data_IF_970322276484
#
_entry.id   IF_970322276484
#
_cell.length_a   1.000
_cell.length_b   1.000
_cell.length_c   1.000
_cell.angle_alpha   90.00
_cell.angle_beta   90.00
_cell.angle_gamma   90.00
#
_symmetry.space_group_name_H-M   'P 1'
#
loop_
_entity.id
_entity.type
_entity.pdbx_description
1 polymer ?
#
# COMPACT_ATOMS: atom_id res chain seq x y z
N UNK A 1 -9.46 9.94 -8.54
CA UNK A 1 -8.05 8.74 -8.89
C UNK A 1 -7.27 9.56 -7.57
N UNK A 2 -5.98 8.31 -7.10
CA UNK A 2 -5.63 8.07 -6.19
C UNK A 2 -4.27 7.99 -6.51
N UNK A 3 -3.05 8.90 -6.87
CA UNK A 3 -2.35 9.00 -7.69
C UNK A 3 -0.98 9.49 -6.27
N UNK A 4 -0.34 8.29 -6.72
CA UNK A 4 1.41 8.36 -5.86
C UNK A 4 1.99 6.98 -6.30
N UNK A 5 3.23 6.70 -6.37
CA UNK A 5 4.53 5.96 -6.50
C UNK A 5 3.71 4.73 -5.09
N UNK A 6 4.37 3.70 -5.19
CA UNK A 6 3.85 2.79 -4.15
C UNK A 6 4.36 3.14 -2.70
N UNK A 7 3.41 3.22 -1.40
CA UNK A 7 4.14 3.04 -0.03
C UNK A 7 3.42 4.84 0.57
N UNK A 8 3.27 5.39 -0.93
CA UNK A 8 2.75 6.71 -0.15
C UNK A 8 1.28 6.32 0.73
N UNK A 9 1.02 5.46 0.93
CA UNK A 9 -0.85 5.42 2.05
C UNK A 9 -1.70 5.02 1.19
N UNK A 10 -2.09 5.41 -0.18
CA UNK A 10 -3.11 5.72 -0.69
C UNK A 10 -3.96 4.41 -0.48
N UNK A 11 -3.84 3.14 -0.28
CA UNK A 11 -4.60 1.88 0.44
C UNK A 11 -5.30 2.10 1.76
N UNK A 12 -4.19 2.67 2.52
CA UNK A 12 -4.51 3.34 3.59
C UNK A 12 -5.07 4.26 4.19
N UNK A 13 -5.20 5.10 3.29
CA UNK A 13 -5.92 6.65 3.23
C UNK A 13 -7.47 6.18 3.47
N UNK A 14 -8.04 5.59 1.90
CA UNK A 14 -9.18 5.34 1.67
C UNK A 14 -9.79 3.80 2.66
N UNK A 15 -8.95 3.30 3.49
CA UNK A 15 -9.33 2.41 4.37
C UNK A 15 -9.38 3.07 5.83
N UNK A 16 -9.18 3.96 5.72
CA UNK A 16 -9.50 4.72 7.25
C UNK A 16 -10.73 5.57 6.71
N UNK A 17 -10.74 6.06 5.70
CA UNK A 17 -11.79 6.61 5.74
C UNK A 17 -12.86 5.96 5.21
N UNK A 18 -13.20 4.76 5.14
CA UNK A 18 -13.59 3.96 5.13
C UNK A 18 -14.69 3.28 6.58
N UNK A 19 -13.76 3.11 7.63
CA UNK A 19 -13.84 2.64 9.04
C UNK A 19 -14.14 3.76 9.56
N UNK A 20 -13.56 5.46 9.26
CA UNK A 20 -14.25 6.18 9.57
C UNK A 20 -16.15 6.70 9.30
N UNK A 21 -16.08 6.38 7.66
CA UNK A 21 -17.50 6.58 7.48
C UNK A 21 -18.21 5.52 8.06
N UNK A 22 -17.73 4.08 8.39
CA UNK A 22 -18.40 3.07 8.97
C UNK A 22 -19.14 2.95 10.48
N UNK A 23 -17.78 3.95 11.04
CA UNK A 23 -17.33 3.96 12.15
C UNK A 23 -18.92 5.07 12.89
N UNK A 24 -19.08 6.32 12.27
CA UNK A 24 -19.95 7.64 12.21
C UNK A 24 -21.08 7.00 11.47
N UNK A 25 -21.83 5.61 11.43
CA UNK A 25 -22.96 5.43 10.85
C UNK A 25 -24.02 6.19 11.58
N UNK A 26 -25.10 6.85 11.07
CA UNK A 26 -26.37 7.34 11.30
C UNK A 26 -25.89 8.80 12.14
N UNK A 27 -24.98 8.98 12.10
CA UNK A 27 -24.12 10.37 12.64
C UNK A 27 -24.43 11.57 11.27
N UNK A 28 -24.75 11.98 11.57
CA UNK A 28 -25.38 14.13 10.13
C UNK A 28 -24.06 14.14 9.81
N UNK A 29 -23.53 14.01 8.93
CA UNK A 29 -22.08 14.54 8.11
C UNK A 29 -22.26 16.22 7.90
N UNK A 30 -21.61 16.93 7.82
CA UNK A 30 -21.70 18.33 7.34
C UNK A 30 -22.46 18.73 6.12
N UNK A 31 -22.30 17.85 5.16
CA UNK A 31 -23.37 18.54 3.78
C UNK A 31 -24.91 17.79 4.76
N UNK A 32 -25.18 17.44 5.80
CA UNK A 32 -26.68 17.20 6.35
C UNK A 32 -27.18 16.28 6.19
N UNK A 33 -26.61 14.87 5.14
CA UNK A 33 -27.14 13.63 5.32
C UNK A 33 -26.05 12.33 6.45
N UNK A 34 -26.83 11.82 6.34
CA UNK A 34 -26.80 10.39 8.10
C UNK A 34 -25.06 10.34 6.89
N UNK A 35 -24.35 9.65 7.74
CA UNK A 35 -23.00 8.82 6.96
C UNK A 35 -23.91 7.36 7.26
N UNK A 36 -23.26 6.78 6.43
CA UNK A 36 -23.11 5.23 5.42
C UNK A 36 -22.63 4.42 5.58
N UNK A 37 -22.39 2.96 5.95
CA UNK A 37 -21.93 1.95 5.99
C UNK A 37 -21.26 1.83 4.83
N UNK A 38 -19.42 1.81 4.18
CA UNK A 38 -18.98 1.66 3.43
C UNK A 38 -18.31 0.46 2.78
N UNK A 39 -18.64 -0.18 1.94
CA UNK A 39 -18.00 -1.52 1.40
C UNK A 39 -17.56 -1.23 0.16
N UNK A 40 -16.16 -2.06 0.39
CA UNK A 40 -14.91 -2.01 -0.74
C UNK A 40 -14.83 -3.31 -1.58
N UNK A 41 -15.20 -2.77 -3.01
CA UNK A 41 -14.23 -3.99 -3.72
C UNK A 41 -12.82 -3.95 -4.03
N UNK A 42 -11.75 -4.31 -4.14
CA UNK A 42 -10.72 -4.10 -4.74
C UNK A 42 -10.37 -5.17 -6.16
N UNK A 43 -9.91 -4.66 -7.11
CA UNK A 43 -9.71 -5.03 -8.38
C UNK A 43 -8.23 -4.27 -8.99
N UNK A 44 -7.78 -5.36 -9.66
CA UNK A 44 -6.24 -5.52 -10.29
C UNK A 44 -7.00 -5.75 -11.52
N UNK A 45 -7.29 -4.67 -12.62
CA UNK A 45 -8.04 -4.57 -13.66
C UNK A 45 -6.58 -5.24 -14.91
N UNK A 46 -5.13 -5.14 -14.23
CA UNK A 46 -3.79 -6.31 -14.63
C UNK A 46 -3.71 -7.31 -14.81
N UNK A 47 -4.61 -7.85 -13.76
CA UNK A 47 -4.26 -9.25 -13.06
C UNK A 47 -5.45 -10.13 -14.07
N UNK A 48 -5.93 -9.72 -14.69
CA UNK A 48 -7.37 -10.93 -15.48
C UNK A 48 -7.31 -10.27 -16.89
N UNK A 49 -7.80 -10.40 -17.39
CA UNK A 49 -8.49 -10.93 -19.16
C UNK A 49 -9.15 -9.36 -19.27
N UNK A 50 -9.25 -8.87 -20.15
CA UNK A 50 -10.44 -7.81 -20.61
C UNK A 50 -11.85 -8.45 -20.60
N UNK A 51 -11.64 -9.69 -21.24
CA UNK A 51 -13.36 -10.53 -20.94
C UNK A 51 -13.55 -10.94 -19.74
N UNK A 52 -12.44 -11.41 -18.90
CA UNK A 52 -12.68 -11.62 -17.64
C UNK A 52 -12.97 -10.20 -16.63
N UNK A 53 -12.58 -9.00 -17.24
CA UNK A 53 -13.09 -7.41 -16.33
C UNK A 53 -14.78 -7.54 -16.51
N UNK A 54 -14.94 -7.21 -18.56
CA UNK A 54 -16.00 -7.04 -18.56
C UNK A 54 -17.08 -8.02 -18.91
N UNK A 55 -16.80 -9.12 -19.18
CA UNK A 55 -17.84 -9.90 -20.09
C UNK A 55 -17.01 -10.26 -21.93
N UNK A 56 -16.92 -11.16 -21.95
CA UNK A 56 -16.82 -11.56 -23.59
C UNK A 56 -17.65 -12.78 -23.92
N UNK A 57 -18.15 -12.85 -25.21
CA UNK A 57 -18.31 -13.43 -25.97
C UNK A 57 -17.58 -14.85 -25.75
N UNK A 58 -18.10 -15.93 -26.02
CA UNK A 58 -17.05 -17.75 -26.33
C UNK A 58 -16.72 -17.51 -27.76
N UNK A 59 -15.81 -17.79 -28.57
CA UNK A 59 -15.85 -17.55 -30.19
C UNK A 59 -15.97 -18.55 -30.43
N UNK A 60 -16.72 -19.96 -29.94
CA UNK A 60 -16.93 -21.55 -30.66
C UNK A 60 -18.48 -20.96 -30.42
N UNK A 61 -18.74 -20.98 -28.97
CA UNK A 61 -20.20 -21.20 -28.38
C UNK A 61 -20.61 -19.98 -28.85
N UNK A 62 -20.55 -18.66 -29.15
CA UNK A 62 -20.98 -17.31 -28.98
C UNK A 62 -22.12 -17.49 -27.87
N UNK A 63 -21.88 -17.85 -27.11
CA UNK A 63 -22.35 -17.96 -25.50
C UNK A 63 -21.25 -16.63 -24.82
N UNK A 64 -22.45 -15.72 -24.01
CA UNK A 64 -22.13 -14.46 -23.23
C UNK A 64 -21.50 -14.97 -21.80
N UNK A 65 -20.65 -15.18 -21.55
CA UNK A 65 -20.13 -14.94 -20.23
C UNK A 65 -19.38 -13.81 -19.42
N UNK A 66 -20.07 -13.40 -18.29
CA UNK A 66 -20.14 -11.62 -17.32
C UNK A 66 -18.63 -12.16 -16.92
N UNK A 67 -18.47 -10.62 -16.79
CA UNK A 67 -17.20 -10.69 -15.72
C UNK A 67 -17.16 -10.05 -14.59
N UNK A 68 -16.54 -9.96 -13.91
CA UNK A 68 -16.04 -9.45 -12.49
C UNK A 68 -16.78 -7.87 -12.45
N UNK A 69 -16.28 -6.96 -13.16
CA UNK A 69 -16.83 -5.60 -12.79
C UNK A 69 -18.30 -5.70 -12.84
N UNK A 70 -18.74 -6.21 -14.15
CA UNK A 70 -20.38 -6.13 -14.15
C UNK A 70 -20.96 -6.74 -13.03
N UNK A 71 -20.54 -8.00 -12.92
CA UNK A 71 -21.65 -9.07 -12.04
C UNK A 71 -21.41 -8.26 -10.13
N UNK A 72 -20.01 -7.39 -10.42
CA UNK A 72 -20.23 -6.67 -8.84
C UNK A 72 -20.82 -5.38 -8.96
N UNK A 73 -21.17 -4.48 -10.49
CA UNK A 73 -22.11 -3.51 -10.31
C UNK A 73 -23.23 -3.94 -10.57
N UNK A 74 -23.62 -4.94 -11.10
CA UNK A 74 -25.35 -5.62 -10.95
C UNK A 74 -25.55 -5.90 -9.50
N UNK A 75 -24.56 -6.99 -8.43
CA UNK A 75 -24.69 -6.57 -6.96
C UNK A 75 -25.02 -5.32 -6.27
N UNK A 76 -24.26 -4.46 -7.07
CA UNK A 76 -24.39 -2.78 -6.48
C UNK A 76 -25.81 -2.13 -6.57
N UNK A 77 -26.43 -2.52 -7.64
CA UNK A 77 -27.55 -1.75 -8.03
C UNK A 77 -28.43 -2.37 -7.78
N UNK A 78 -28.48 -4.01 -7.47
CA UNK A 78 -29.61 -4.80 -6.88
C UNK A 78 -29.63 -4.63 -5.32
N UNK A 79 -28.75 -3.66 -4.95
CA UNK A 79 -28.76 -3.42 -3.41
C UNK A 79 -30.06 -2.74 -3.08
N UNK A 80 -30.97 -3.20 -1.85
CA UNK A 80 -31.56 -2.29 -1.41
C UNK A 80 -31.18 -1.54 -0.40
N UNK A 81 -30.47 -1.36 0.43
CA UNK A 81 -29.79 -0.57 1.17
C UNK A 81 -29.00 0.29 0.47
N UNK A 82 -28.67 1.66 1.04
CA UNK A 82 -28.29 2.64 0.44
C UNK A 82 -26.94 2.95 1.16
N UNK A 83 -26.23 1.96 1.58
CA UNK A 83 -25.00 1.68 1.90
C UNK A 83 -23.65 2.05 0.57
N UNK A 84 -22.66 3.07 1.09
CA UNK A 84 -21.79 3.28 -0.24
C UNK A 84 -21.00 1.92 -0.60
N UNK A 85 -21.08 2.04 -1.98
CA UNK A 85 -20.27 0.83 -2.45
C UNK A 85 -19.25 1.19 -3.23
N UNK A 86 -17.72 1.46 -2.47
CA UNK A 86 -16.94 1.64 -3.80
C UNK A 86 -16.21 0.77 -4.49
N UNK A 87 -16.20 0.91 -6.04
CA UNK A 87 -14.89 -0.74 -6.92
C UNK A 87 -13.50 0.36 -6.61
N UNK A 88 -12.27 0.04 -6.35
CA UNK A 88 -11.17 0.28 -6.55
C UNK A 88 -10.76 -0.78 -7.46
N UNK A 89 -9.77 -0.06 -8.46
CA UNK A 89 -9.14 -0.13 -9.19
C UNK A 89 -7.74 -0.21 -8.83
N UNK A 90 -6.72 -1.23 -8.34
CA UNK A 90 -5.59 -1.09 -8.05
C UNK A 90 -4.47 -1.70 -9.15
N UNK A 91 -4.00 -0.68 -9.99
CA UNK A 91 -3.06 -1.48 -10.41
C UNK A 91 -2.58 0.10 -11.50
N UNK A 92 -1.57 -0.20 -12.55
CA UNK A 92 -1.74 0.60 -13.34
C UNK A 92 -3.06 0.90 -14.47
N UNK A 93 -2.73 2.28 -14.57
CA UNK A 93 -3.84 2.96 -15.62
C UNK A 93 -3.07 2.31 -17.35
N UNK A 94 -4.33 1.53 -18.19
CA UNK A 94 -3.42 1.25 -19.74
C UNK A 94 -4.81 2.01 -20.36
N UNK A 95 -4.41 2.12 -21.75
CA UNK A 95 -5.60 3.06 -22.82
C UNK A 95 -6.61 1.70 -23.08
N UNK A 96 -6.18 0.59 -23.41
CA UNK A 96 -7.03 -0.44 -23.93
C UNK A 96 -8.05 -0.62 -22.93
N UNK A 97 -7.75 -0.93 -21.50
CA UNK A 97 -9.04 -1.19 -20.62
C UNK A 97 -9.98 -0.06 -19.94
N UNK A 98 -9.00 1.36 -19.88
CA UNK A 98 -9.91 2.49 -19.78
C UNK A 98 -10.82 3.20 -20.14
N UNK A 99 -10.66 2.72 -21.80
CA UNK A 99 -11.63 3.64 -22.41
C UNK A 99 -12.60 2.82 -22.30
N UNK A 100 -13.01 1.48 -22.23
CA UNK A 100 -14.45 1.18 -22.12
C UNK A 100 -14.74 1.76 -20.59
N UNK A 101 -14.50 2.43 -20.14
CA UNK A 101 -15.08 3.39 -18.69
C UNK A 101 -15.02 4.32 -19.27
N UNK A 102 -15.03 5.25 -20.08
CA UNK A 102 -15.34 6.40 -20.43
C UNK A 102 -16.38 7.32 -20.20
N UNK A 103 -17.56 6.00 -20.60
CA UNK A 103 -19.18 6.62 -20.45
C UNK A 103 -19.55 5.98 -19.01
N UNK A 104 -19.27 5.05 -18.37
CA UNK A 104 -19.58 5.64 -16.99
C UNK A 104 -18.68 6.32 -15.69
N UNK A 105 -17.31 6.87 -16.09
CA UNK A 105 -16.87 7.90 -15.79
C UNK A 105 -17.27 9.72 -15.92
N UNK A 106 -18.25 9.40 -17.08
CA UNK A 106 -18.44 10.55 -17.53
C UNK A 106 -20.03 10.83 -17.16
N UNK A 107 -20.53 12.18 -16.58
CA UNK A 107 -21.77 12.32 -15.98
C UNK A 107 -23.20 11.58 -16.24
N UNK A 108 -22.77 10.63 -17.65
CA UNK A 108 -23.82 9.52 -18.07
C UNK A 108 -23.60 8.38 -16.91
N UNK A 109 -22.88 8.25 -15.84
CA UNK A 109 -22.49 7.62 -15.23
C UNK A 109 -23.03 5.43 -14.89
N UNK A 110 -22.79 5.32 -16.66
CA UNK A 110 -23.47 4.37 -17.01
C UNK A 110 -22.24 3.35 -17.90
N UNK A 111 -22.18 2.21 -17.59
CA UNK A 111 -21.29 0.88 -17.89
C UNK A 111 -22.23 0.22 -19.49
N UNK A 112 -21.64 0.00 -19.78
CA UNK A 112 -21.96 -0.46 -21.47
C UNK A 112 -21.09 -1.01 -21.69
N UNK A 113 -21.67 -2.66 -21.27
CA UNK A 113 -21.12 -4.00 -21.93
C UNK A 113 -21.24 -4.03 -23.25
N UNK A 114 -20.17 -4.95 -24.04
CA UNK A 114 -20.27 -5.28 -25.31
C UNK A 114 -21.42 -6.24 -26.07
N UNK A 115 -21.99 -6.90 -24.78
CA UNK A 115 -23.16 -7.27 -24.84
C UNK A 115 -24.26 -6.84 -25.30
N UNK A 116 -23.87 -5.23 -25.46
CA UNK A 116 -25.06 -4.37 -25.33
C UNK A 116 -26.05 -4.00 -23.71
N UNK A 117 -25.51 -5.28 -22.88
CA UNK A 117 -26.25 -4.33 -21.43
C UNK A 117 -25.74 -3.06 -21.33
N UNK A 118 -26.52 -2.25 -20.74
CA UNK A 118 -26.36 -1.38 -19.95
C UNK A 118 -26.59 -0.89 -18.16
N UNK A 119 -25.67 -1.10 -17.69
CA UNK A 119 -25.88 -0.60 -16.51
C UNK A 119 -25.28 0.58 -15.80
N UNK A 120 -26.56 1.34 -15.06
CA UNK A 120 -26.01 2.89 -14.99
C UNK A 120 -26.27 2.51 -13.39
N UNK A 121 -24.92 3.29 -12.70
CA UNK A 121 -24.66 3.16 -11.32
C UNK A 121 -25.31 3.80 -10.35
N UNK A 122 -25.31 3.87 -9.23
CA UNK A 122 -26.43 4.47 -8.16
C UNK A 122 -25.20 5.50 -7.66
N UNK A 123 -26.42 6.85 -7.08
CA UNK A 123 -25.26 7.43 -6.42
C UNK A 123 -24.56 7.09 -5.24
N UNK A 124 -24.81 5.65 -4.67
CA UNK A 124 -24.30 5.02 -3.39
C UNK A 124 -23.28 4.61 -3.93
N UNK A 125 -22.78 4.50 -5.38
CA UNK A 125 -21.55 3.53 -5.93
C UNK A 125 -20.44 4.82 -6.04
N UNK A 126 -18.81 4.26 -6.22
CA UNK A 126 -17.96 5.06 -6.87
C UNK A 126 -17.10 4.34 -6.85
N UNK A 127 -16.36 4.64 -7.81
CA UNK A 127 -14.90 4.23 -9.12
C UNK A 127 -14.12 4.87 -8.38
N UNK A 128 -12.87 4.01 -7.83
CA UNK A 128 -11.79 4.80 -7.49
C UNK A 128 -10.63 4.40 -7.79
N UNK A 129 -9.69 4.77 -8.39
CA UNK A 129 -8.21 4.49 -8.93
C UNK A 129 -7.29 4.09 -8.19
N UNK A 130 -6.57 3.45 -7.82
CA UNK A 130 -5.29 3.76 -7.09
C UNK A 130 -3.98 3.30 -7.94
N UNK A 131 -3.32 4.17 -8.69
CA UNK A 131 -2.24 4.37 -9.72
C UNK A 131 -1.17 4.77 -9.18
N UNK A 132 -0.14 4.60 -9.61
CA UNK A 132 1.23 5.04 -9.29
C UNK A 132 1.68 5.96 -10.32
N UNK A 133 1.19 6.15 -11.47
CA UNK A 133 1.41 7.30 -12.34
C UNK A 133 0.19 7.34 -13.45
N UNK A 134 0.05 8.55 -14.41
CA UNK A 134 -0.71 8.98 -15.31
C UNK A 134 0.13 8.58 -16.47
N UNK A 135 0.77 7.88 -16.67
CA UNK A 135 1.72 8.32 -18.44
C UNK A 135 0.90 7.51 -19.32
N UNK A 136 0.06 6.74 -19.04
CA UNK A 136 -0.40 6.24 -20.14
C UNK A 136 -2.03 6.41 -20.18
N UNK A 137 -2.43 7.51 -19.30
CA UNK A 137 -3.64 7.84 -19.42
C UNK A 137 -3.91 9.07 -20.21
N UNK A 138 -4.91 9.17 -20.84
CA UNK A 138 -5.27 10.15 -22.32
C UNK A 138 -5.85 11.63 -20.67
N UNK A 139 -5.41 12.79 -21.73
CA UNK A 139 -6.21 14.45 -20.98
C UNK A 139 -7.71 14.06 -21.07
N UNK A 140 -8.16 13.49 -21.90
CA UNK A 140 -9.63 13.36 -21.76
C UNK A 140 -10.10 12.17 -20.50
N UNK A 141 -9.61 11.25 -19.91
CA UNK A 141 -9.94 10.89 -18.82
C UNK A 141 -9.35 11.12 -18.08
N UNK A 142 -8.36 11.92 -17.64
CA UNK A 142 -7.94 12.15 -16.41
C UNK A 142 -8.75 13.74 -16.50
N UNK A 143 -9.58 14.43 -17.34
CA UNK A 143 -10.33 15.47 -16.88
C UNK A 143 -11.74 14.88 -16.31
N UNK A 144 -11.84 13.95 -16.42
CA UNK A 144 -13.02 13.21 -16.03
C UNK A 144 -13.41 12.82 -14.48
N UNK A 145 -11.84 12.13 -13.73
CA UNK A 145 -11.77 11.83 -12.39
C UNK A 145 -11.44 13.28 -11.81
N UNK A 146 -11.94 13.01 -10.34
CA UNK A 146 -10.98 14.24 -9.65
C UNK A 146 -10.16 13.36 -9.03
N UNK A 147 -8.69 14.11 -9.20
CA UNK A 147 -7.44 14.17 -8.63
C UNK A 147 -7.12 14.33 -7.19
N UNK A 148 -6.44 13.34 -6.46
CA UNK A 148 -5.40 13.15 -5.57
C UNK A 148 -4.53 12.88 -5.40
N UNK A 149 -3.48 13.52 -5.27
CA UNK A 149 -1.90 13.41 -5.49
C UNK A 149 -1.57 13.02 -4.03
N UNK A 150 -0.82 11.71 -3.83
CA UNK A 150 -0.27 10.86 -2.41
C UNK A 150 1.03 11.17 -2.55
N UNK A 151 2.09 12.20 -2.41
CA UNK A 151 4.04 12.28 -2.41
C UNK A 151 3.97 11.46 -1.30
N UNK A 152 5.00 10.05 -1.31
CA UNK A 152 5.71 9.80 -0.22
C UNK A 152 6.26 10.68 0.95
N UNK A 153 6.58 11.92 0.49
CA UNK A 153 7.93 12.81 1.03
C UNK A 153 6.72 13.71 2.25
N UNK A 154 5.32 13.78 1.84
CA UNK A 154 5.05 14.34 2.90
C UNK A 154 4.40 12.84 4.17
N UNK A 155 4.36 11.92 3.85
CA UNK A 155 4.59 10.72 4.51
C UNK A 155 6.05 10.38 5.95
N UNK A 156 6.50 10.71 5.37
CA UNK A 156 8.16 10.63 5.54
C UNK A 156 7.88 8.69 5.65
N UNK A 157 9.21 8.09 6.64
CA UNK A 157 9.65 6.84 6.87
C UNK A 157 9.34 6.67 8.29
N UNK A 158 9.04 8.30 8.91
CA UNK A 158 9.02 7.54 10.54
C UNK A 158 7.42 7.45 11.09
N UNK A 159 6.16 6.98 10.19
CA UNK A 159 5.48 6.56 10.44
C UNK A 159 5.49 4.80 10.18
N UNK A 160 5.84 4.58 9.54
CA UNK A 160 5.97 3.07 8.94
C UNK A 160 7.11 2.37 10.19
N UNK A 161 8.17 3.40 11.00
CA UNK A 161 8.97 2.56 12.26
C UNK A 161 8.33 2.76 13.65
N UNK A 162 6.90 3.84 13.69
CA UNK A 162 6.40 4.39 15.19
C UNK A 162 5.11 3.22 15.24
N UNK A 163 4.47 2.83 13.96
CA UNK A 163 3.65 1.49 13.79
C UNK A 163 4.38 0.44 13.80
N UNK A 164 5.91 0.16 13.79
CA UNK A 164 6.12 -1.74 14.10
C UNK A 164 6.76 -1.31 15.37
N UNK A 165 7.42 -0.16 15.90
CA UNK A 165 7.35 -0.07 17.54
C UNK A 165 6.27 -0.70 18.24
N UNK A 166 5.00 -0.15 18.23
CA UNK A 166 3.58 -0.20 18.60
C UNK A 166 3.88 -1.73 18.78
N UNK A 167 4.22 -2.89 17.90
CA UNK A 167 3.93 -4.32 17.98
C UNK A 167 5.26 -4.43 18.25
N UNK A 168 5.76 -4.22 19.25
CA UNK A 168 7.22 -4.47 19.39
C UNK A 168 6.81 -5.48 20.46
N UNK A 169 7.37 -7.01 21.32
CA UNK A 169 7.07 -7.67 22.91
C UNK A 169 7.63 -7.34 23.86
N UNK A 170 6.71 -7.15 24.55
CA UNK A 170 7.28 -6.85 26.20
C UNK A 170 8.53 -6.97 26.58
N UNK A 171 9.78 -7.96 26.37
CA UNK A 171 11.26 -7.94 26.18
C UNK A 171 11.75 -7.10 25.56
N UNK A 172 11.48 -6.73 24.07
CA UNK A 172 12.06 -5.97 23.29
C UNK A 172 11.86 -4.53 23.58
N UNK A 173 9.98 -4.24 23.83
CA UNK A 173 10.03 -2.76 24.05
C UNK A 173 10.41 -2.06 25.24
N UNK A 174 10.61 -3.02 26.59
CA UNK A 174 11.81 -2.12 27.12
C UNK A 174 12.98 -1.38 26.82
N UNK A 175 13.77 -1.45 25.60
CA UNK A 175 14.69 -1.09 24.96
C UNK A 175 14.11 -0.33 24.07
N UNK A 176 12.95 0.49 24.08
CA UNK A 176 12.42 1.31 23.10
C UNK A 176 13.33 2.64 22.46
N UNK A 177 13.83 3.37 23.55
CA UNK A 177 14.78 4.44 23.41
C UNK A 177 15.80 4.24 22.48
N UNK A 178 16.50 3.19 22.86
CA UNK A 178 17.89 2.27 22.20
C UNK A 178 17.32 2.50 20.92
N UNK A 179 16.30 1.54 20.37
CA UNK A 179 15.77 0.90 19.25
C UNK A 179 15.79 2.47 18.18
N UNK A 180 14.53 3.59 19.05
CA UNK A 180 14.15 4.39 18.56
C UNK A 180 15.62 5.65 18.18
N UNK A 181 16.95 5.37 18.88
CA UNK A 181 18.16 6.24 18.72
C UNK A 181 18.58 5.67 17.32
N UNK A 182 18.59 4.30 16.95
CA UNK A 182 18.98 3.39 16.14
C UNK A 182 18.71 4.02 14.93
N UNK A 183 17.47 4.18 14.92
CA UNK A 183 16.33 4.63 13.54
C UNK A 183 16.81 5.85 13.26
N UNK A 184 16.28 6.85 13.98
CA UNK A 184 17.02 8.12 13.92
C UNK A 184 18.19 8.86 13.51
N UNK A 185 19.02 7.94 13.68
CA UNK A 185 20.85 8.25 13.97
C UNK A 185 20.79 7.27 12.24
N UNK A 186 20.41 6.21 11.97
CA UNK A 186 20.76 5.60 10.64
C UNK A 186 19.89 4.88 9.81
N UNK A 187 19.13 5.54 9.77
CA UNK A 187 17.78 4.90 9.06
C UNK A 187 18.04 6.10 7.85
N UNK A 188 17.58 7.10 8.27
CA UNK A 188 17.43 8.51 7.17
C UNK A 188 18.74 8.44 6.64
N UNK A 189 19.68 8.57 7.44
CA UNK A 189 21.19 9.06 6.57
C UNK A 189 21.55 7.79 5.69
N UNK A 190 21.23 6.65 6.04
CA UNK A 190 21.89 5.19 5.05
C UNK A 190 20.90 5.59 4.11
N UNK A 191 19.81 6.00 3.92
CA UNK A 191 18.79 5.48 2.60
C UNK A 191 19.61 7.53 1.94
N UNK A 192 19.68 8.44 2.66
CA UNK A 192 20.22 9.22 1.95
C UNK A 192 21.77 9.09 0.96
N UNK A 193 22.41 8.68 1.77
CA UNK A 193 23.64 8.14 1.56
C UNK A 193 23.46 7.27 -0.28
N UNK A 194 22.55 6.05 0.10
CA UNK A 194 22.52 5.76 -1.23
C UNK A 194 21.50 5.94 -2.59
N UNK A 195 20.96 7.12 -1.93
CA UNK A 195 20.10 8.07 -2.85
C UNK A 195 21.59 8.79 -3.83
N UNK A 196 22.33 9.14 -2.80
CA UNK A 196 23.42 10.08 -3.75
C UNK A 196 24.47 9.50 -4.07
N UNK A 197 24.72 8.39 -3.40
CA UNK A 197 26.61 8.03 -3.49
C UNK A 197 26.40 6.79 -4.67
N UNK A 198 25.41 5.95 -4.49
CA UNK A 198 25.16 4.60 -4.65
C UNK A 198 24.64 4.29 -5.90
N UNK A 199 24.95 3.94 -7.12
CA UNK A 199 24.36 3.06 -8.10
C UNK A 199 23.40 1.95 -8.34
N UNK A 200 22.07 1.72 -8.18
CA UNK A 200 21.09 1.22 -8.00
C UNK A 200 20.53 0.21 -9.31
N UNK A 201 20.81 -1.37 -9.59
CA UNK A 201 20.48 -1.91 -10.60
C UNK A 201 19.24 -2.09 -10.59
N UNK A 202 18.83 -1.92 -9.42
CA UNK A 202 16.61 -1.96 -9.91
C UNK A 202 16.81 -1.04 -9.07
N UNK A 203 15.36 -0.04 -9.51
CA UNK A 203 15.14 1.13 -9.22
C UNK A 203 14.35 0.47 -7.77
N UNK A 204 14.44 1.42 -5.81
CA UNK A 204 14.09 1.22 -5.48
C UNK A 204 13.17 1.97 -4.82
N UNK A 205 12.07 1.85 -3.48
CA UNK A 205 11.44 3.03 -3.01
C UNK A 205 12.02 3.07 -1.41
N UNK A 206 11.96 4.55 -1.07
CA UNK A 206 12.98 4.31 0.56
C UNK A 206 11.81 3.74 1.14
N UNK A 207 10.39 3.85 1.20
CA UNK A 207 8.96 2.63 2.23
C UNK A 207 9.86 1.70 1.86
N UNK A 208 9.81 1.10 0.84
CA UNK A 208 10.08 -0.54 0.58
C UNK A 208 11.57 -1.03 1.64
N UNK A 209 12.85 -0.40 1.24
CA UNK A 209 13.69 -0.38 2.03
C UNK A 209 13.32 -0.11 3.43
N UNK A 210 12.92 0.54 4.31
CA UNK A 210 12.17 0.89 5.44
C UNK A 210 11.42 -0.35 5.69
N UNK A 211 10.73 -1.17 4.96
CA UNK A 211 9.83 -2.23 5.31
C UNK A 211 11.35 -3.39 5.31
N UNK A 212 11.65 -3.60 4.48
CA UNK A 212 12.67 -4.66 4.59
C UNK A 212 13.34 -4.64 6.19
N UNK A 213 13.85 -3.70 5.89
CA UNK A 213 14.97 -3.36 7.10
C UNK A 213 13.92 -4.11 8.67
N UNK A 214 12.51 -3.19 8.40
CA UNK A 214 11.66 -3.59 9.21
C UNK A 214 11.62 -5.24 10.04
N UNK A 215 11.14 -5.82 8.41
CA UNK A 215 10.82 -7.69 8.45
C UNK A 215 12.24 -8.27 8.75
N UNK A 216 13.27 -7.53 8.46
CA UNK A 216 14.91 -8.28 9.29
C UNK A 216 15.25 -8.60 10.12
N UNK A 217 14.50 -7.25 11.23
CA UNK A 217 14.57 -6.87 12.30
C UNK A 217 13.63 -7.44 13.31
N UNK A 218 12.25 -8.08 12.28
CA UNK A 218 11.08 -8.82 12.73
C UNK A 218 11.25 -10.49 12.98
N UNK A 219 12.04 -10.82 11.82
CA UNK A 219 12.79 -12.16 12.15
C UNK A 219 13.68 -12.31 13.27
N UNK A 220 14.53 -12.02 13.93
CA UNK A 220 15.09 -11.85 15.55
C UNK A 220 14.19 -11.90 16.34
N UNK A 221 12.96 -10.30 16.28
CA UNK A 221 11.98 -10.40 17.93
C UNK A 221 10.95 -11.54 17.25
N UNK A 222 10.88 -12.44 16.33
CA UNK A 222 9.99 -13.21 16.18
C UNK A 222 9.85 -14.53 17.55
N UNK A 223 11.24 -14.84 17.77
CA UNK A 223 11.54 -15.97 18.78
C UNK A 223 10.82 -14.76 20.17
N UNK A 224 10.39 -14.15 20.35
CA UNK A 224 9.88 -13.01 22.38
C UNK A 224 8.72 -12.70 21.94
N UNK A 225 7.52 -13.12 20.36
CA UNK A 225 6.58 -13.08 20.80
C UNK A 225 5.71 -14.09 21.42
N UNK A 226 4.56 -13.17 22.23
CA UNK A 226 3.71 -14.59 22.57
C UNK A 226 3.06 -15.63 21.75
N UNK A 227 3.15 -17.40 22.08
CA UNK A 227 2.61 -17.85 21.22
C UNK A 227 1.66 -19.06 22.24
N UNK A 228 0.39 -19.30 21.91
CA UNK A 228 -0.23 -20.36 22.36
C UNK A 228 0.32 -21.62 22.37
N UNK A 229 1.10 -21.63 22.02
CA UNK A 229 1.64 -23.78 21.64
C UNK A 229 3.55 -23.90 21.77
N UNK A 230 3.72 -22.67 22.11
CA UNK A 230 5.62 -22.79 21.70
C UNK A 230 6.09 -22.22 23.53
N UNK A 231 6.95 -23.00 23.56
CA UNK A 231 8.25 -22.68 24.87
C UNK A 231 8.81 -21.08 24.51
N UNK A 232 8.44 -20.60 25.63
CA UNK A 232 8.91 -18.95 25.39
C UNK A 232 10.67 -18.86 25.41
N UNK A 233 10.99 -18.00 24.67
CA UNK A 233 12.47 -17.91 24.86
C UNK A 233 13.23 -17.89 25.68
N UNK A 234 14.18 -18.61 25.83
CA UNK A 234 14.63 -18.96 27.26
C UNK A 234 15.14 -17.83 27.87
N UNK A 235 14.78 -17.32 29.61
CA UNK A 235 14.71 -16.60 30.36
C UNK A 235 16.78 -15.66 29.96
N UNK A 236 17.19 -16.06 29.82
CA UNK A 236 18.65 -16.05 29.49
C UNK A 236 18.96 -14.62 28.45
N UNK A 237 18.12 -15.41 27.27
CA UNK A 237 17.84 -14.84 25.85
C UNK A 237 17.30 -13.38 26.28
N UNK A 238 16.00 -13.57 26.84
CA UNK A 238 15.47 -12.46 27.34
C UNK A 238 15.98 -11.08 28.24
N UNK A 239 17.19 -11.32 28.72
CA UNK A 239 18.13 -10.73 29.65
C UNK A 239 19.00 -10.04 28.60
N UNK A 240 19.73 -10.99 27.43
CA UNK A 240 20.64 -10.10 26.43
C UNK A 240 20.06 -9.48 25.69
N UNK A 241 18.56 -9.70 25.46
CA UNK A 241 18.05 -8.46 24.26
C UNK A 241 18.70 -7.63 23.79
N UNK A 242 19.01 -6.68 25.18
CA UNK A 242 20.14 -5.19 25.02
C UNK A 242 21.08 -4.73 24.39
N UNK A 243 21.44 -6.24 24.63
CA UNK A 243 23.05 -5.97 23.82
C UNK A 243 22.99 -6.78 22.28
N UNK A 244 21.81 -7.18 21.74
CA UNK A 244 21.80 -7.70 20.80
C UNK A 244 20.93 -7.07 19.53
N UNK A 245 20.26 -5.84 19.90
CA UNK A 245 19.65 -5.16 19.40
C UNK A 245 20.35 -4.04 18.39
N UNK A 246 21.60 -3.47 18.76
CA UNK A 246 22.20 -3.43 17.89
C UNK A 246 22.62 -3.87 17.36
N UNK A 247 23.27 -5.21 17.20
CA UNK A 247 23.93 -6.12 15.93
C UNK A 247 22.95 -6.61 15.29
N UNK A 248 21.47 -6.96 15.84
CA UNK A 248 20.47 -7.30 14.49
C UNK A 248 19.94 -5.85 13.87
N UNK A 249 20.02 -4.53 14.51
CA UNK A 249 19.86 -3.46 13.66
C UNK A 249 20.90 -3.31 12.58
N UNK A 250 21.94 -3.52 12.95
CA UNK A 250 22.83 -3.01 11.66
C UNK A 250 22.87 -4.48 10.53
N UNK A 251 22.76 -5.82 11.19
CA UNK A 251 23.01 -6.47 10.50
C UNK A 251 21.82 -6.00 9.47
N UNK A 252 20.50 -5.96 9.76
CA UNK A 252 19.60 -5.80 9.20
C UNK A 252 19.69 -4.43 8.44
N UNK A 253 20.17 -3.07 8.47
CA UNK A 253 20.38 -2.09 8.00
C UNK A 253 21.55 -2.73 6.70
N UNK A 254 22.18 -3.29 6.57
CA UNK A 254 23.15 -3.79 6.05
C UNK A 254 22.52 -4.39 4.68
N UNK A 255 21.86 -5.48 5.22
CA UNK A 255 21.13 -6.68 4.55
C UNK A 255 19.96 -5.95 4.02
N UNK A 256 19.40 -4.70 4.49
CA UNK A 256 17.81 -4.10 3.66
C UNK A 256 18.20 -3.05 2.91
N UNK A 257 18.90 -2.02 3.52
CA UNK A 257 18.83 -0.60 3.11
C UNK A 257 20.64 -0.74 2.01
N UNK A 258 21.32 -1.50 2.36
CA UNK A 258 22.70 -1.67 1.55
C UNK A 258 22.59 -3.17 0.65
N UNK A 259 21.55 -3.38 0.60
CA UNK A 259 21.79 -4.80 -0.15
C UNK A 259 20.92 -4.44 -2.14
N UNK A 260 20.45 -3.42 -1.93
CA UNK A 260 20.36 -2.77 -3.50
C UNK A 260 21.30 -2.12 -4.41
N UNK A 261 22.63 -1.97 -3.56
CA UNK A 261 23.81 -1.33 -4.17
C UNK A 261 24.70 -2.78 -4.78
N UNK A 262 25.32 -1.96 -5.90
CA UNK A 262 26.51 -2.82 -6.67
C UNK A 262 27.67 -3.21 -5.56
N UNK A 263 28.59 -4.00 -6.46
CA UNK A 263 29.56 -4.25 -5.68
C UNK A 263 30.44 -3.38 -5.44
N UNK A 264 30.54 -2.40 -6.37
CA UNK A 264 31.61 -1.07 -5.42
C UNK A 264 31.01 -0.31 -4.67
N UNK A 265 29.52 0.20 -4.64
CA UNK A 265 29.03 0.73 -4.01
C UNK A 265 28.46 0.10 -2.83
N UNK A 266 29.07 -1.38 -2.58
CA UNK A 266 29.07 -2.19 -1.11
C UNK A 266 30.11 -1.82 -0.34
N UNK A 267 31.28 -1.44 -1.39
CA UNK A 267 32.33 -0.90 -0.40
C UNK A 267 32.36 0.42 0.10
N UNK A 268 31.65 1.12 -0.55
CA UNK A 268 31.37 2.59 0.01
C UNK A 268 29.99 2.98 0.87
N UNK A 269 29.19 1.91 1.28
CA UNK A 269 28.58 2.01 1.86
C UNK A 269 28.95 1.54 3.15
N UNK A 270 30.01 0.36 3.41
CA UNK A 270 30.63 -0.46 4.50
C UNK A 270 31.22 0.94 5.13
N UNK A 271 32.25 1.41 4.06
CA UNK A 271 32.90 2.43 4.76
C UNK A 271 32.48 3.57 5.89
N UNK A 272 31.65 3.98 4.98
CA UNK A 272 30.49 5.26 5.32
C UNK A 272 30.06 4.56 6.71
N UNK A 273 29.43 3.51 7.01
CA UNK A 273 28.61 2.78 7.82
C UNK A 273 29.74 2.87 8.93
N UNK A 274 30.74 1.96 8.63
CA UNK A 274 32.06 1.81 10.14
C UNK A 274 32.76 3.15 10.53
N UNK A 275 32.58 4.40 9.55
CA UNK A 275 33.25 5.72 9.97
C UNK A 275 31.79 6.56 10.98
N UNK A 276 30.66 5.55 10.50
CA UNK A 276 29.57 6.29 11.26
C UNK A 276 29.27 5.76 12.85
N UNK A 277 29.99 4.35 12.68
CA UNK A 277 29.94 4.12 14.66
C UNK A 277 30.68 4.30 15.06
N UNK A 278 31.97 4.85 14.07
CA UNK A 278 33.30 5.93 15.27
C UNK A 278 33.07 7.04 15.77
N UNK A 279 32.04 7.61 15.28
CA UNK A 279 31.43 8.56 15.74
C UNK A 279 29.47 8.92 16.49
N UNK A 280 28.93 7.62 16.58
CA UNK A 280 28.14 7.50 16.80
C UNK A 280 28.26 6.24 18.21
N UNK A 281 28.76 5.92 18.68
CA UNK A 281 28.65 4.60 19.55
C UNK A 281 27.69 4.44 20.41
#
# INVERSE_FOLDING_TARGET
MLVGPTGSGKTKSYESLQLAMTHMKGKINPAGSPFKPVHTYVLNPKSITMGQLYGAFDDLTHEWTDGILSTLMRHGVAAENDDKRWYIFDGPVDAVWIENMNTVLDDNKKLCLSSGEIIKMTDAMTMMFEVADLSQASPATVSRCGMVYLEPSILGLEPFVECWMKLLPDPVFKHYDTIKQLFDNYLEPSIKFIRKNVKEIIPTYDSNLTFSLLKMLDCFIYPFRPRESDKQAPPEAMERVGELIEPWFIFSLIWSVGASCDNDSRRKFSEWLKKKFEHNP
#
